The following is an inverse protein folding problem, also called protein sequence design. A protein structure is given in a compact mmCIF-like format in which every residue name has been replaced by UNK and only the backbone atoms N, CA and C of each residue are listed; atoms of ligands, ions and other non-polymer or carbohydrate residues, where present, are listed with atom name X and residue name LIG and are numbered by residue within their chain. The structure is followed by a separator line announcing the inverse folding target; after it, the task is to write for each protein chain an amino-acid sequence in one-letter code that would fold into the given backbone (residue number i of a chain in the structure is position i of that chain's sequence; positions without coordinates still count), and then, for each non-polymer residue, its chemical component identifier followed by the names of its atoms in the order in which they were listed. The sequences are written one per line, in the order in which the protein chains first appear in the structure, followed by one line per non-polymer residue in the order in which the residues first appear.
data_IF_753635447512
#
_entry.id   IF_753635447512
#
_cell.length_a   1.000
_cell.length_b   1.000
_cell.length_c   1.000
_cell.angle_alpha   90.00
_cell.angle_beta   90.00
_cell.angle_gamma   90.00
#
_symmetry.space_group_name_H-M   'P 1'
#
loop_
_entity.id
_entity.type
_entity.pdbx_description
1 polymer ?
#
# COMPACT_ATOMS: atom_id res chain seq x y z
N UNK A 1 -5.39 -0.29 5.27
CA UNK A 1 -4.75 1.01 4.25
C UNK A 1 -4.53 0.04 2.96
N UNK A 2 -3.39 -1.43 3.72
CA UNK A 2 -2.73 -1.70 2.17
C UNK A 2 -3.53 -2.55 1.39
N UNK A 3 -5.29 -2.81 1.67
CA UNK A 3 -5.92 -3.53 0.92
C UNK A 3 -6.49 -2.24 -0.55
N UNK A 4 -6.37 -0.51 -0.14
CA UNK A 4 -6.36 -0.12 -0.47
C UNK A 4 -5.79 0.48 -1.65
N UNK A 5 -4.40 0.30 -1.06
CA UNK A 5 -3.40 0.34 -2.24
C UNK A 5 -3.01 -0.99 -3.46
N UNK A 6 -3.46 -1.86 -2.93
CA UNK A 6 -3.08 -3.09 -3.19
C UNK A 6 -4.11 -2.96 -4.38
N UNK A 7 -5.68 -3.06 -3.98
CA UNK A 7 -6.56 -2.49 -5.07
C UNK A 7 -6.14 -1.51 -6.38
N UNK A 8 -5.39 0.03 -5.75
CA UNK A 8 -5.36 0.69 -6.81
C UNK A 8 -4.55 -0.50 -7.52
N UNK A 9 -2.82 -1.03 -7.17
CA UNK A 9 -2.34 -1.29 -8.05
C UNK A 9 -2.89 -2.64 -9.04
N UNK A 10 -3.59 -3.02 -8.41
CA UNK A 10 -4.44 -4.02 -9.67
C UNK A 10 -5.44 -3.36 -10.59
N UNK A 11 -6.58 -2.28 -10.02
CA UNK A 11 -6.40 -1.24 -11.19
C UNK A 11 -6.21 -1.26 -12.01
N UNK A 12 -4.51 -0.64 -11.87
CA UNK A 12 -3.27 0.04 -12.45
C UNK A 12 -2.69 -1.07 -13.63
N UNK A 13 -2.43 -2.03 -12.80
CA UNK A 13 -2.12 -3.56 -13.50
C UNK A 13 -2.92 -3.71 -14.72
N UNK A 14 -4.25 -4.02 -14.43
CA UNK A 14 -5.52 -4.48 -15.54
C UNK A 14 -5.73 -3.78 -16.59
N UNK A 15 -5.11 -1.78 -16.36
CA UNK A 15 -4.40 -1.41 -17.58
C UNK A 15 -3.34 -1.51 -18.32
N UNK A 16 -2.56 -2.06 -17.56
CA UNK A 16 -1.31 -2.16 -18.12
C UNK A 16 -0.19 -1.25 -17.54
N UNK A 17 -0.59 -0.47 -17.15
CA UNK A 17 -0.51 1.15 -16.47
C UNK A 17 0.89 0.69 -15.04
N UNK A 18 1.60 1.50 -15.31
CA UNK A 18 2.43 1.44 -13.61
C UNK A 18 1.60 2.13 -12.58
N UNK A 19 1.29 1.61 -11.74
CA UNK A 19 0.77 2.29 -10.64
C UNK A 19 1.50 3.53 -10.45
N UNK A 20 0.75 4.58 -9.48
CA UNK A 20 1.10 5.61 -9.44
C UNK A 20 1.71 5.42 -7.52
N UNK A 21 3.14 6.34 -7.65
CA UNK A 21 3.87 6.38 -6.53
C UNK A 21 2.82 6.75 -5.42
N UNK A 22 3.19 6.52 -4.40
CA UNK A 22 2.48 6.60 -3.11
C UNK A 22 2.71 8.22 -2.65
N UNK A 23 1.32 8.40 -2.69
CA UNK A 23 1.35 9.75 -1.79
C UNK A 23 2.37 9.72 -0.35
N UNK A 24 2.47 10.97 0.03
CA UNK A 24 3.56 11.08 0.93
C UNK A 24 2.49 10.39 2.88
N UNK A 25 1.02 10.76 2.67
CA UNK A 25 -0.17 10.47 3.66
C UNK A 25 0.62 8.66 3.21
N UNK A 26 0.25 8.57 2.47
CA UNK A 26 0.29 6.93 2.20
C UNK A 26 1.31 6.30 2.48
N UNK A 27 2.60 7.00 2.37
CA UNK A 27 3.99 6.82 2.92
C UNK A 27 3.85 6.50 4.34
N UNK A 28 3.20 7.54 4.73
CA UNK A 28 3.48 7.96 6.28
C UNK A 28 2.76 6.73 6.87
N UNK A 29 1.41 6.62 6.25
CA UNK A 29 0.79 5.86 6.89
C UNK A 29 1.15 3.99 7.14
N UNK A 30 2.21 4.10 6.01
CA UNK A 30 2.73 2.76 5.70
C UNK A 30 4.36 2.56 6.51
N UNK A 31 4.73 3.31 7.15
CA UNK A 31 5.79 3.86 8.22
C UNK A 31 5.43 3.40 9.31
N UNK A 32 3.91 4.40 9.64
CA UNK A 32 3.65 4.09 11.02
C UNK A 32 2.95 2.28 11.28
N UNK A 33 2.26 1.76 10.13
CA UNK A 33 2.30 0.29 10.17
C UNK A 33 3.57 -0.39 10.67
N UNK A 34 4.46 -0.20 9.58
CA UNK A 34 5.88 -1.01 9.97
C UNK A 34 6.32 -0.68 11.62
N UNK A 35 6.18 0.43 11.85
CA UNK A 35 6.20 0.59 13.42
C UNK A 35 5.64 0.17 14.64
N UNK A 36 4.31 0.03 13.95
CA UNK A 36 3.31 -1.06 14.67
C UNK A 36 2.68 -1.72 14.50
N UNK A 37 3.46 -2.90 13.57
CA UNK A 37 3.26 -3.87 12.79
C UNK A 37 1.84 -4.49 13.75
N UNK A 38 0.70 -4.91 13.23
CA UNK A 38 -0.49 -5.31 13.56
C UNK A 38 -0.16 -6.76 14.26
N UNK A 39 -0.30 -7.25 15.54
CA UNK A 39 0.00 -8.75 15.50
C UNK A 39 -0.33 -9.78 14.25
N UNK A 40 0.43 -10.20 13.71
CA UNK A 40 0.21 -10.95 12.27
C UNK A 40 0.57 -11.09 10.81
N UNK A 41 0.62 -9.90 10.73
CA UNK A 41 1.77 -9.57 9.60
C UNK A 41 3.30 -9.64 9.36
N UNK A 42 3.93 -10.62 9.84
CA UNK A 42 4.97 -10.73 10.03
C UNK A 42 5.05 -12.21 9.43
N UNK A 43 5.00 -12.25 7.96
CA UNK A 43 5.40 -13.47 6.87
C UNK A 43 5.72 -13.50 5.40
#
# INVERSE_FOLDING_TARGET
MLKAYAAHVQERASQQLPPLPLSAEQVAQLVELLKNPPAGEEK
#
